data_IF_322529629865
#
_entry.id   IF_322529629865
#
_cell.length_a   1.000
_cell.length_b   1.000
_cell.length_c   1.000
_cell.angle_alpha   90.00
_cell.angle_beta   90.00
_cell.angle_gamma   90.00
#
_symmetry.space_group_name_H-M   'P 1'
#
loop_
_entity.id
_entity.type
_entity.pdbx_description
1 polymer ?
#
# COMPACT_ATOMS: atom_id res chain seq x y z
N UNK A 1 10.65 5.19 -0.32
CA UNK A 1 12.05 4.97 0.00
C UNK A 1 13.15 4.98 -0.61
N UNK A 2 13.16 4.13 -1.70
CA UNK A 2 14.05 3.68 -2.53
C UNK A 2 13.02 2.56 -3.57
N UNK A 3 14.10 2.35 -4.50
CA UNK A 3 13.74 1.89 -5.96
C UNK A 3 13.82 -0.07 -5.81
N UNK A 4 14.68 -0.74 -4.76
CA UNK A 4 15.19 -1.55 -4.22
C UNK A 4 15.39 -1.77 -2.99
N UNK A 5 15.19 -3.03 -2.44
CA UNK A 5 15.38 -3.42 -1.23
C UNK A 5 16.78 -3.31 -0.60
N UNK A 6 18.20 -3.89 -1.50
CA UNK A 6 19.42 -3.50 -1.33
C UNK A 6 19.45 -1.52 -1.27
N UNK A 7 18.95 -0.95 -1.85
CA UNK A 7 18.94 0.45 -1.28
C UNK A 7 18.18 0.84 -0.46
N UNK A 8 17.49 0.14 0.23
CA UNK A 8 16.46 0.27 1.06
C UNK A 8 17.45 -0.35 2.31
N UNK A 9 17.92 -1.36 2.42
CA UNK A 9 19.11 -1.60 3.01
C UNK A 9 20.19 -1.06 3.32
N UNK A 10 21.14 -0.50 2.58
CA UNK A 10 22.05 0.63 2.58
C UNK A 10 21.28 1.75 3.23
N UNK A 11 20.51 2.00 2.95
CA UNK A 11 19.35 3.44 3.83
C UNK A 11 19.40 3.50 5.11
N UNK A 12 18.98 2.10 5.68
CA UNK A 12 18.68 2.09 6.75
C UNK A 12 19.69 1.80 7.72
N UNK A 13 20.87 0.98 7.11
CA UNK A 13 22.27 0.70 7.70
C UNK A 13 23.13 2.31 7.86
N UNK A 14 22.68 3.05 6.99
CA UNK A 14 23.36 4.50 7.08
C UNK A 14 22.92 5.42 8.49
N UNK A 15 21.73 5.46 8.35
CA UNK A 15 20.74 6.12 9.32
C UNK A 15 21.51 5.33 10.94
N UNK A 16 21.54 4.08 10.79
CA UNK A 16 21.98 3.41 11.72
C UNK A 16 23.26 3.82 12.55
N UNK A 17 24.39 3.56 11.64
CA UNK A 17 26.06 3.79 11.65
C UNK A 17 26.01 5.52 11.87
N UNK A 18 24.91 6.43 11.41
CA UNK A 18 24.98 7.52 12.06
C UNK A 18 24.56 8.09 13.02
N UNK A 19 23.71 7.16 13.75
CA UNK A 19 22.67 7.32 14.97
C UNK A 19 21.40 8.18 14.95
N UNK A 20 20.88 8.49 13.49
CA UNK A 20 19.66 9.47 13.20
C UNK A 20 18.61 8.21 12.79
N UNK A 21 17.37 9.34 13.39
CA UNK A 21 15.86 8.70 12.97
C UNK A 21 15.39 8.26 11.62
N UNK A 22 15.72 7.34 11.18
CA UNK A 22 14.73 6.85 9.18
C UNK A 22 13.78 6.73 9.71
N UNK A 23 12.53 7.63 8.94
CA UNK A 23 11.00 7.82 8.52
C UNK A 23 10.96 7.59 6.99
N UNK A 24 9.62 6.94 7.05
CA UNK A 24 9.31 6.93 5.51
C UNK A 24 8.01 7.15 5.77
N UNK A 25 7.48 8.27 4.62
CA UNK A 25 6.05 8.66 4.46
C UNK A 25 5.36 7.37 3.80
N UNK A 26 4.28 7.16 5.11
CA UNK A 26 3.22 6.27 4.68
C UNK A 26 1.99 6.51 5.69
N UNK A 27 1.71 8.01 4.95
CA UNK A 27 0.43 9.12 5.62
C UNK A 27 -0.81 7.91 5.84
N UNK A 28 -1.17 7.26 5.36
CA UNK A 28 -2.65 6.55 5.14
C UNK A 28 -2.31 5.94 6.48
N UNK A 29 -1.38 5.17 6.92
CA UNK A 29 -1.45 4.87 8.64
C UNK A 29 -2.34 5.25 9.55
N UNK A 30 -2.04 7.33 9.42
CA UNK A 30 -2.28 7.59 10.90
C UNK A 30 -3.85 7.80 10.27
N UNK A 31 -3.95 7.88 9.06
CA UNK A 31 -6.00 7.93 8.66
C UNK A 31 -6.78 7.07 10.22
N UNK A 32 -7.46 8.03 10.30
CA UNK A 32 -8.48 7.75 11.53
C UNK A 32 -9.43 6.26 11.51
N UNK A 33 -9.97 5.95 10.23
CA UNK A 33 -10.97 4.58 9.81
C UNK A 33 -9.78 3.73 9.22
N UNK A 34 -8.54 4.05 9.14
CA UNK A 34 -7.27 2.81 8.70
C UNK A 34 -6.76 2.23 10.31
N UNK A 35 -6.35 3.24 11.28
CA UNK A 35 -6.28 3.31 12.62
C UNK A 35 -7.32 2.26 13.37
N UNK A 36 -8.85 2.73 13.11
CA UNK A 36 -10.02 1.66 13.33
C UNK A 36 -10.34 0.49 13.23
N UNK A 37 -9.73 0.26 11.42
CA UNK A 37 -9.53 -1.07 10.77
C UNK A 37 -8.31 -2.12 11.67
N UNK A 38 -6.90 -1.36 11.65
CA UNK A 38 -6.10 -1.61 12.34
C UNK A 38 -6.41 -2.68 14.06
N UNK A 39 -7.01 -1.58 14.72
CA UNK A 39 -7.32 -1.80 15.87
C UNK A 39 -8.76 -3.60 15.97
N UNK A 40 -9.39 -3.43 15.20
CA UNK A 40 -10.22 -3.94 14.83
C UNK A 40 -10.19 -5.55 14.50
N UNK A 41 -9.05 -5.45 13.82
CA UNK A 41 -8.52 -7.12 12.96
C UNK A 41 -7.32 -7.09 13.92
N UNK A 42 -6.48 -6.33 14.91
CA UNK A 42 -6.11 -6.73 16.39
C UNK A 42 -6.74 -7.56 16.89
N UNK A 43 -8.18 -7.17 17.45
CA UNK A 43 -8.84 -7.54 18.60
C UNK A 43 -9.73 -8.79 17.91
N UNK A 44 -8.99 -9.25 16.71
CA UNK A 44 -9.79 -10.58 16.19
C UNK A 44 -11.26 -10.12 15.91
N UNK A 45 -12.05 -9.03 15.72
CA UNK A 45 -13.36 -8.66 15.60
C UNK A 45 -13.75 -9.47 14.13
N UNK A 46 -12.85 -9.51 12.97
CA UNK A 46 -13.51 -10.50 11.92
C UNK A 46 -13.10 -12.27 12.16
N UNK A 47 -12.71 -12.61 13.22
CA UNK A 47 -12.41 -13.68 13.31
C UNK A 47 -11.30 -14.22 12.61
N UNK A 48 -10.78 -15.52 11.96
CA UNK A 48 -9.50 -15.78 11.67
C UNK A 48 -9.04 -15.07 9.91
N UNK A 49 -8.64 -14.40 9.84
CA UNK A 49 -8.96 -13.48 8.22
C UNK A 49 -8.47 -15.00 7.65
N UNK A 50 -9.13 -14.52 6.28
CA UNK A 50 -9.19 -15.96 5.36
C UNK A 50 -8.62 -15.33 3.97
N UNK A 51 -9.07 -13.92 3.66
CA UNK A 51 -8.88 -13.39 2.49
C UNK A 51 -8.38 -11.58 2.65
N UNK A 52 -7.63 -11.16 2.23
CA UNK A 52 -7.47 -9.63 1.70
C UNK A 52 -6.79 -9.09 0.49
N UNK A 53 -7.21 -7.92 0.21
CA UNK A 53 -6.81 -7.40 -1.18
C UNK A 53 -7.01 -6.22 -1.40
N UNK A 54 -6.04 -5.15 -2.22
CA UNK A 54 -5.68 -3.80 -2.35
C UNK A 54 -6.05 -3.68 -3.98
N UNK A 55 -6.77 -2.84 -4.12
CA UNK A 55 -7.53 -2.07 -5.26
C UNK A 55 -7.08 -0.65 -5.23
N UNK A 56 -5.94 -0.52 -6.48
CA UNK A 56 -5.87 0.54 -7.11
C UNK A 56 -6.37 1.30 -8.53
N UNK A 57 -7.24 1.49 -8.47
CA UNK A 57 -7.73 1.51 -10.46
C UNK A 57 -7.90 2.94 -10.51
N UNK A 58 -7.10 3.29 -11.07
CA UNK A 58 -6.57 5.11 -11.33
C UNK A 58 -6.45 5.05 -12.64
N UNK A 59 -6.80 6.47 -12.93
CA UNK A 59 -6.67 6.99 -14.15
C UNK A 59 -5.66 7.62 -14.09
N UNK A 60 -4.94 7.75 -15.29
CA UNK A 60 -3.36 9.01 -15.45
C UNK A 60 -3.33 8.87 -17.03
N UNK A 61 -3.50 10.33 -17.46
CA UNK A 61 -3.29 10.56 -18.55
C UNK A 61 -1.81 11.03 -19.37
N UNK A 62 -2.13 10.87 -20.53
CA UNK A 62 -0.47 10.66 -21.53
C UNK A 62 0.31 12.01 -20.95
N UNK A 63 -0.75 13.02 -20.72
CA UNK A 63 0.06 14.53 -20.09
C UNK A 63 0.26 14.35 -19.00
N UNK A 64 -0.08 13.74 -17.72
CA UNK A 64 0.54 13.21 -16.67
C UNK A 64 2.02 12.62 -16.82
N UNK A 65 2.22 11.64 -17.84
CA UNK A 65 3.43 10.84 -18.40
C UNK A 65 4.62 12.09 -18.82
N UNK A 66 3.92 13.24 -19.46
CA UNK A 66 4.82 13.66 -20.04
C UNK A 66 5.36 15.02 -19.41
N UNK A 67 4.57 14.93 -18.19
CA UNK A 67 4.68 16.44 -17.32
C UNK A 67 6.11 16.32 -16.61
N UNK A 68 7.05 15.01 -16.55
CA UNK A 68 8.53 15.14 -16.10
C UNK A 68 8.88 14.15 -16.73
N UNK A 69 10.14 13.97 -17.10
CA UNK A 69 11.07 13.12 -18.06
C UNK A 69 11.58 12.03 -17.26
N UNK A 70 11.36 11.87 -16.03
CA UNK A 70 11.49 10.78 -15.16
C UNK A 70 10.39 9.59 -14.92
N UNK A 71 8.64 10.22 -15.06
CA UNK A 71 8.18 9.62 -14.99
C UNK A 71 7.76 8.55 -16.45
N UNK A 72 7.60 7.28 -15.38
CA UNK A 72 7.42 6.06 -16.50
C UNK A 72 8.40 5.83 -17.09
N UNK A 73 9.40 5.61 -16.39
CA UNK A 73 11.12 5.30 -16.67
C UNK A 73 11.38 4.21 -15.59
N UNK A 74 12.23 3.08 -15.78
CA UNK A 74 13.41 2.48 -14.72
C UNK A 74 13.77 3.18 -14.22
N UNK A 75 15.08 3.72 -14.62
CA UNK A 75 16.06 4.41 -14.18
C UNK A 75 15.84 5.50 -13.18
N UNK A 76 14.84 6.37 -13.10
CA UNK A 76 14.41 7.31 -12.72
C UNK A 76 13.02 6.84 -11.56
N UNK A 77 12.37 6.13 -11.86
CA UNK A 77 10.80 6.16 -10.92
C UNK A 77 11.42 4.53 -9.71
N UNK A 78 11.86 3.95 -11.15
CA UNK A 78 11.96 2.27 -10.31
C UNK A 78 10.96 1.42 -10.82
N UNK A 79 9.79 1.84 -11.22
CA UNK A 79 9.00 1.26 -12.11
C UNK A 79 7.38 1.93 -12.12
N UNK A 80 6.47 1.57 -12.29
CA UNK A 80 5.04 2.00 -12.40
C UNK A 80 4.04 1.90 -11.86
N UNK A 81 2.95 1.39 -12.13
CA UNK A 81 2.03 1.47 -11.03
C UNK A 81 2.16 1.46 -9.71
N UNK A 82 2.62 0.28 -9.43
CA UNK A 82 3.10 -0.54 -8.32
C UNK A 82 3.92 0.04 -7.21
N UNK A 83 5.01 0.52 -8.07
CA UNK A 83 5.94 1.64 -7.05
C UNK A 83 5.20 2.89 -6.53
N UNK A 84 4.72 3.49 -7.51
CA UNK A 84 4.38 5.31 -7.70
C UNK A 84 2.73 5.00 -7.22
N UNK A 85 1.52 4.33 -8.05
CA UNK A 85 0.49 4.98 -7.35
C UNK A 85 -0.24 4.38 -5.99
N UNK A 86 0.48 2.84 -6.36
CA UNK A 86 -0.07 1.42 -5.72
C UNK A 86 0.36 1.25 -4.18
N UNK A 87 1.47 1.97 -4.08
CA UNK A 87 2.52 1.75 -2.97
C UNK A 87 1.56 2.34 -1.28
N UNK A 88 0.99 3.13 -1.49
CA UNK A 88 0.44 3.53 -0.40
C UNK A 88 -0.39 1.90 0.14
N UNK A 89 -1.89 1.73 -0.87
CA UNK A 89 -2.40 0.18 -0.44
C UNK A 89 -1.33 -0.27 -0.31
N UNK A 90 -0.13 -0.86 -0.82
CA UNK A 90 0.25 -2.13 -0.47
C UNK A 90 0.86 -2.41 0.54
N UNK A 91 1.18 -0.99 1.37
CA UNK A 91 1.53 -1.06 2.58
C UNK A 91 0.97 -1.02 3.68
N UNK A 92 -0.59 -0.30 2.96
CA UNK A 92 -1.55 -0.65 4.23
C UNK A 92 -1.78 -2.02 4.48
N UNK A 93 -1.80 -2.93 2.94
CA UNK A 93 -2.36 -4.33 3.16
C UNK A 93 -1.64 -4.67 4.06
N UNK A 94 -0.43 -4.76 3.93
CA UNK A 94 0.84 -5.43 4.59
C UNK A 94 0.87 -4.98 6.36
N UNK A 95 0.23 -3.89 6.25
CA UNK A 95 0.17 -3.01 7.50
C UNK A 95 -0.79 -3.65 8.78
N UNK A 96 -1.94 -3.91 8.05
CA UNK A 96 -3.50 -4.46 8.25
C UNK A 96 -3.46 -6.37 8.42
N UNK A 97 -2.84 -6.95 7.09
CA UNK A 97 -2.98 -8.30 7.22
C UNK A 97 -1.50 -8.62 7.15
N UNK A 98 -0.66 -8.19 7.57
CA UNK A 98 0.51 -8.84 7.49
C UNK A 98 1.37 -8.91 6.13
N UNK A 99 3.12 -9.42 5.99
CA UNK A 99 3.47 -9.72 4.92
C UNK A 99 3.10 -11.09 4.44
N UNK A 100 2.79 -11.35 3.24
CA UNK A 100 2.68 -12.66 2.51
C UNK A 100 4.07 -13.48 2.55
N UNK A 101 3.79 -14.47 2.15
CA UNK A 101 5.30 -15.54 2.12
C UNK A 101 5.94 -15.38 0.53
N UNK A 102 4.50 -15.75 -0.53
CA UNK A 102 4.74 -15.48 -1.58
C UNK A 102 3.79 -14.78 -2.53
N UNK A 103 4.21 -14.15 -4.12
CA UNK A 103 3.58 -13.15 -4.28
C UNK A 103 3.78 -14.70 -6.27
N UNK A 104 2.25 -14.57 -7.17
CA UNK A 104 2.43 -14.80 -8.64
C UNK A 104 1.91 -14.03 -8.65
N UNK A 105 2.49 -12.97 -10.03
CA UNK A 105 2.10 -12.06 -10.70
C UNK A 105 2.09 -11.99 -11.96
N UNK A 106 1.34 -10.53 -12.30
CA UNK A 106 1.54 -10.28 -14.03
C UNK A 106 1.90 -8.60 -13.63
N UNK A 107 2.65 -8.45 -14.90
CA UNK A 107 2.80 -7.05 -14.60
C UNK A 107 2.79 -6.37 -16.47
N UNK A 108 2.26 -5.75 -17.01
CA UNK A 108 2.44 -5.27 -18.34
C UNK A 108 2.11 -3.72 -18.18
N UNK A 109 2.82 -3.11 -19.31
CA UNK A 109 2.19 -1.94 -20.08
C UNK A 109 1.21 -1.65 -21.36
N UNK A 110 0.19 -1.71 -21.20
CA UNK A 110 -0.90 -2.38 -21.62
C UNK A 110 -1.30 -0.88 -22.61
N UNK A 111 -1.80 0.46 -22.03
CA UNK A 111 -2.35 1.60 -22.44
C UNK A 111 -1.23 2.82 -22.75
N UNK A 112 -0.43 3.07 -22.20
CA UNK A 112 0.69 4.07 -22.12
C UNK A 112 1.75 3.87 -22.74
N UNK A 113 2.73 5.11 -23.63
CA UNK A 113 3.05 4.71 -23.92
C UNK A 113 4.94 5.37 -22.73
N UNK A 114 4.92 4.43 -22.13
CA UNK A 114 6.18 4.49 -21.04
C UNK A 114 7.21 3.09 -20.81
N UNK A 115 8.16 2.93 -20.07
CA UNK A 115 8.59 1.76 -20.65
C UNK A 115 8.28 1.05 -18.95
N UNK A 116 7.54 1.20 -17.89
CA UNK A 116 7.36 0.69 -16.52
C UNK A 116 5.49 0.31 -17.09
N UNK A 117 5.18 -0.90 -16.23
CA UNK A 117 4.26 -1.41 -15.91
C UNK A 117 2.87 -0.35 -15.45
N UNK A 118 1.93 -0.22 -16.41
CA UNK A 118 0.77 0.78 -16.06
C UNK A 118 -0.40 -0.55 -15.70
N UNK A 119 -0.33 -1.36 -15.84
CA UNK A 119 -1.32 -2.60 -14.96
C UNK A 119 -0.73 -3.87 -14.32
N UNK A 120 -0.63 -4.10 -13.41
CA UNK A 120 -0.62 -5.45 -12.82
C UNK A 120 -1.73 -6.27 -11.77
N UNK A 121 -1.57 -7.27 -11.64
CA UNK A 121 -2.53 -8.47 -11.07
C UNK A 121 -1.48 -9.21 -10.07
N UNK A 122 -1.46 -9.40 -9.00
CA UNK A 122 -0.69 -10.45 -8.26
C UNK A 122 -1.62 -10.77 -7.01
N UNK A 123 -1.20 -12.39 -6.85
CA UNK A 123 -2.05 -13.34 -5.87
C UNK A 123 -1.23 -13.24 -5.03
N UNK A 124 -0.96 -13.58 -3.65
CA UNK A 124 -0.21 -13.17 -2.24
C UNK A 124 -0.70 -14.61 -1.53
N UNK A 125 -0.16 -15.73 -1.33
CA UNK A 125 0.31 -16.35 -0.44
C UNK A 125 0.85 -16.16 0.64
N UNK A 126 -0.17 -16.43 2.07
CA UNK A 126 0.27 -16.28 3.40
C UNK A 126 1.26 -17.42 4.07
N UNK A 127 1.40 -17.54 5.33
CA UNK A 127 2.18 -18.67 5.54
C UNK A 127 1.22 -19.68 6.05
N UNK A 128 -0.13 -18.55 6.76
CA UNK A 128 -1.38 -19.65 7.81
C UNK A 128 -2.07 -20.14 6.70
N UNK A 129 -2.03 -19.85 5.33
CA UNK A 129 -2.55 -20.47 4.64
C UNK A 129 -3.68 -19.31 3.98
N UNK A 130 -3.72 -18.27 4.75
CA UNK A 130 -4.41 -17.18 3.90
C UNK A 130 -4.19 -16.79 1.93
N UNK A 131 -5.18 -16.41 1.58
CA UNK A 131 -5.04 -15.35 0.32
C UNK A 131 -5.04 -14.27 0.14
N UNK A 132 -4.37 -13.94 -1.04
CA UNK A 132 -4.38 -11.66 -0.81
C UNK A 132 -4.58 -11.58 -2.54
N UNK A 133 -5.53 -10.42 -3.05
CA UNK A 133 -4.98 -9.81 -3.96
C UNK A 133 -4.58 -8.25 -4.01
N UNK A 134 -3.61 -8.12 -4.75
CA UNK A 134 -3.29 -6.68 -5.45
C UNK A 134 -3.48 -6.53 -7.34
N UNK A 135 -4.83 -5.33 -6.98
CA UNK A 135 -4.64 -5.40 -8.30
C UNK A 135 -4.25 -3.34 -8.38
N UNK A 136 -4.01 -3.41 -9.22
CA UNK A 136 -2.74 -2.10 -9.72
C UNK A 136 -3.19 -1.48 -11.38
N UNK A 137 -3.54 -0.62 -11.45
CA UNK A 137 -3.83 -0.16 -13.12
C UNK A 137 -3.64 1.72 -12.60
N UNK A 138 -2.72 2.29 -13.81
CA UNK A 138 -3.08 4.03 -14.21
C UNK A 138 -3.89 3.86 -15.51
N UNK A 139 -4.76 2.78 -16.12
CA UNK A 139 -5.25 2.59 -17.33
C UNK A 139 -6.96 2.73 -17.17
N UNK A 140 -7.46 2.71 -15.72
CA UNK A 140 -8.95 2.55 -15.56
C UNK A 140 -9.69 4.00 -15.39
N UNK A 141 -10.59 4.45 -16.54
CA UNK A 141 -11.41 4.97 -16.59
C UNK A 141 -12.64 5.50 -16.12
N UNK A 142 -13.20 6.02 -15.41
CA UNK A 142 -12.85 7.53 -15.00
C UNK A 142 -11.58 7.48 -14.10
N UNK A 143 -11.03 6.21 -13.35
CA UNK A 143 -10.20 6.11 -12.13
C UNK A 143 -11.10 5.86 -10.73
N UNK A 144 -11.15 4.75 -10.22
CA UNK A 144 -11.96 4.46 -8.88
C UNK A 144 -10.71 4.77 -7.76
N UNK A 145 -11.87 4.95 -6.57
CA UNK A 145 -11.27 5.69 -5.01
C UNK A 145 -10.57 4.08 -5.02
N UNK A 146 -9.69 3.82 -4.21
CA UNK A 146 -8.50 3.18 -3.58
C UNK A 146 -9.90 1.94 -2.41
N UNK A 147 -9.19 0.91 -2.87
CA UNK A 147 -10.10 -0.17 -2.29
C UNK A 147 -9.27 -1.16 -1.45
N UNK A 148 -9.43 -1.31 0.09
CA UNK A 148 -9.17 -2.27 0.29
C UNK A 148 -10.56 -3.65 1.41
N UNK A 149 -9.90 -4.77 0.96
CA UNK A 149 -10.88 -5.86 1.55
C UNK A 149 -10.35 -6.41 2.56
N UNK A 150 -11.09 -7.40 3.53
CA UNK A 150 -10.59 -8.22 4.60
C UNK A 150 -11.69 -8.81 5.10
N UNK A 151 -11.29 -10.16 4.75
CA UNK A 151 -12.56 -11.24 4.86
C UNK A 151 -12.13 -12.32 5.80
N UNK A 152 -12.88 -12.33 6.89
CA UNK A 152 -12.74 -13.24 7.97
C UNK A 152 -13.84 -14.32 8.59
N UNK A 153 -13.46 -15.13 9.02
CA UNK A 153 -14.24 -16.38 9.22
C UNK A 153 -15.72 -15.96 10.32
N UNK A 154 -15.75 -14.33 10.90
CA UNK A 154 -16.62 -13.95 11.50
C UNK A 154 -17.48 -12.72 10.84
N UNK A 155 -16.86 -12.06 9.85
CA UNK A 155 -17.23 -11.07 9.33
C UNK A 155 -16.02 -10.77 8.28
N UNK A 156 -16.99 -9.35 7.65
CA UNK A 156 -15.26 -8.80 6.78
C UNK A 156 -15.57 -7.10 6.87
N UNK A 157 -14.97 -6.37 6.47
CA UNK A 157 -14.63 -5.38 6.27
C UNK A 157 -13.77 -4.23 4.65
N UNK A 158 -14.90 -3.39 4.29
CA UNK A 158 -14.77 -3.13 2.73
C UNK A 158 -14.11 -1.59 3.15
N UNK A 159 -13.08 -1.09 2.86
CA UNK A 159 -12.33 0.25 3.09
C UNK A 159 -12.10 0.44 1.56
N UNK A 160 -13.22 1.87 1.32
CA UNK A 160 -12.89 2.87 0.31
C UNK A 160 -12.39 3.92 0.41
N UNK A 161 -10.87 3.41 0.78
CA UNK A 161 -10.28 4.79 1.19
C UNK A 161 -10.13 6.31 0.50
N UNK A 162 -10.33 6.28 -0.82
CA UNK A 162 -10.93 7.36 -1.62
C UNK A 162 -12.02 7.92 -1.65
N UNK A 163 -12.96 6.88 -0.64
CA UNK A 163 -14.40 7.61 -0.05
C UNK A 163 -14.75 8.09 1.21
N UNK A 164 -13.35 7.72 1.82
CA UNK A 164 -12.91 7.89 3.78
C UNK A 164 -14.33 6.84 4.25
N UNK A 165 -14.57 6.00 3.35
CA UNK A 165 -15.78 5.03 3.98
C UNK A 165 -15.71 3.61 4.37
N UNK A 166 -15.63 3.39 5.39
CA UNK A 166 -15.20 1.79 6.22
C UNK A 166 -16.24 1.19 6.40
N UNK A 167 -16.84 -0.22 5.76
CA UNK A 167 -17.93 -0.88 5.70
C UNK A 167 -17.89 -2.37 6.32
N UNK A 168 -18.57 -2.34 7.28
CA UNK A 168 -18.78 -3.53 8.33
C UNK A 168 -20.03 -4.31 7.88
N UNK A 169 -19.04 -5.26 7.79
CA UNK A 169 -20.32 -6.82 7.83
C UNK A 169 -19.86 -7.79 8.72
N UNK A 170 -21.05 -8.06 9.89
CA UNK A 170 -20.22 -9.10 10.74
C UNK A 170 -21.09 -10.25 10.76
N UNK A 171 -20.91 -11.06 10.83
CA UNK A 171 -21.75 -12.73 11.43
C UNK A 171 -23.01 -12.25 13.05
N UNK A 172 -23.03 -11.18 13.54
CA UNK A 172 -23.81 -10.63 14.48
C UNK A 172 -24.36 -9.31 13.64
N UNK A 173 -24.86 -9.53 12.84
CA UNK A 173 -26.01 -7.92 11.65
C UNK A 173 -26.16 -6.64 12.61
N UNK A 174 -26.15 -6.68 14.15
CA UNK A 174 -26.70 -5.87 14.68
C UNK A 174 -25.63 -4.68 14.87
N UNK A 175 -24.16 -5.33 15.05
CA UNK A 175 -22.70 -4.89 14.05
C UNK A 175 -22.44 -4.55 13.35
N UNK A 176 -22.95 -4.45 12.12
CA UNK A 176 -23.00 -3.88 11.24
C UNK A 176 -22.91 -2.74 10.88
N UNK A 177 -22.21 -1.46 10.24
CA UNK A 177 -21.58 -0.44 10.29
C UNK A 177 -21.17 0.18 9.36
N UNK A 178 -21.39 1.54 9.25
CA UNK A 178 -20.57 2.18 8.40
C UNK A 178 -19.93 3.51 9.22
N UNK A 179 -18.63 3.19 8.82
CA UNK A 179 -17.75 4.65 9.66
C UNK A 179 -17.08 5.47 7.86
N UNK A 180 -17.59 6.72 8.29
CA UNK A 180 -17.14 7.74 7.34
C UNK A 180 -16.37 8.90 8.20
N UNK A 181 -15.52 9.30 7.18
CA UNK A 181 -14.41 10.53 7.67
C UNK A 181 -14.30 11.15 6.15
N UNK A 182 -13.61 12.87 6.77
CA UNK A 182 -13.35 13.46 5.50
C UNK A 182 -12.81 12.55 4.01
N UNK A 183 -12.94 13.01 3.11
CA UNK A 183 -12.71 12.57 2.36
C UNK A 183 -11.28 12.86 1.49
N UNK A 184 -10.42 12.08 1.48
CA UNK A 184 -9.33 12.45 0.68
C UNK A 184 -8.64 11.37 -0.88
N UNK A 185 -8.41 11.78 -1.56
CA UNK A 185 -8.53 11.28 -3.06
C UNK A 185 -7.61 11.71 -3.65
N UNK A 186 -6.35 10.83 -4.21
CA UNK A 186 -6.15 11.16 -5.32
C UNK A 186 -5.94 10.32 -6.79
N UNK A 187 -7.35 9.69 -6.58
CA UNK A 187 -7.61 8.72 -7.42
C UNK A 187 -7.85 9.20 -8.78
N UNK A 188 -8.37 10.57 -8.88
CA UNK A 188 -8.17 11.33 -10.34
C UNK A 188 -7.72 12.37 -10.41
N UNK A 189 -7.49 13.14 -8.98
CA UNK A 189 -6.77 14.15 -8.78
C UNK A 189 -5.29 14.16 -7.76
N UNK A 190 -3.94 14.23 -8.07
CA UNK A 190 -3.32 13.99 -6.87
C UNK A 190 -3.11 14.74 -5.88
N UNK A 191 -3.74 16.60 -6.24
CA UNK A 191 -3.71 17.56 -5.27
C UNK A 191 -5.17 17.21 -3.95
N UNK A 192 -5.46 15.90 -4.46
CA UNK A 192 -7.12 16.53 -3.93
C UNK A 192 -6.94 15.37 -2.44
N UNK A 193 -5.36 15.57 -1.92
CA UNK A 193 -5.19 14.57 -0.93
C UNK A 193 -4.92 15.44 0.34
N UNK A 194 -5.79 15.00 1.55
CA UNK A 194 -5.73 16.03 2.82
C UNK A 194 -4.51 15.92 3.71
N UNK A 195 -4.05 16.79 4.26
CA UNK A 195 -2.77 17.28 4.81
C UNK A 195 -3.26 16.09 6.32
N UNK A 196 -4.01 16.03 6.70
CA UNK A 196 -4.12 15.18 8.05
C UNK A 196 -3.29 14.04 8.30
N UNK A 197 -3.14 13.42 7.46
CA UNK A 197 -2.35 12.04 7.87
C UNK A 197 -1.00 12.67 7.85
N UNK A 198 -0.78 13.36 7.10
CA UNK A 198 0.77 13.60 6.76
C UNK A 198 0.94 14.58 7.93
N UNK A 199 0.31 15.56 8.37
CA UNK A 199 1.06 16.08 9.38
C UNK A 199 0.86 15.12 10.97
N UNK A 200 -0.14 13.78 11.04
CA UNK A 200 -0.26 13.50 12.20
C UNK A 200 1.66 12.56 12.05
N UNK A 201 1.75 11.99 10.74
CA UNK A 201 2.98 11.00 10.42
C UNK A 201 3.94 11.94 10.87
N UNK A 202 4.55 13.23 10.43
CA UNK A 202 5.58 13.80 11.19
C UNK A 202 5.05 14.91 12.07
N UNK A 203 4.40 14.72 12.87
CA UNK A 203 4.65 14.72 14.34
C UNK A 203 4.88 13.93 15.01
N UNK A 204 4.40 12.37 14.61
CA UNK A 204 4.94 11.37 15.36
C UNK A 204 6.67 10.91 15.09
N UNK A 205 6.87 11.62 14.03
CA UNK A 205 8.11 11.60 13.48
C UNK A 205 9.24 12.30 14.35
N UNK A 206 8.58 13.87 14.31
CA UNK A 206 8.94 15.07 15.24
C UNK A 206 9.36 14.31 17.18
N UNK A 207 8.26 13.51 17.40
CA UNK A 207 7.80 13.31 18.80
C UNK A 207 9.29 11.78 18.86
N UNK A 208 8.97 10.77 18.03
CA UNK A 208 10.15 9.74 18.08
C UNK A 208 11.59 10.00 18.24
N UNK A 209 11.72 11.05 17.08
CA UNK A 209 13.15 11.61 17.07
C UNK A 209 13.45 12.33 18.57
N UNK A 210 13.07 12.95 18.87
CA UNK A 210 12.93 13.58 20.37
C UNK A 210 13.30 12.77 21.91
N UNK A 211 12.14 11.94 21.58
CA UNK A 211 11.80 10.96 22.89
C UNK A 211 12.69 9.70 22.78
N UNK A 212 13.88 9.68 21.28
CA UNK A 212 14.46 8.39 21.19
C UNK A 212 14.04 7.19 20.68
N UNK A 213 12.56 7.37 20.42
CA UNK A 213 12.06 5.88 20.08
C UNK A 213 12.24 5.46 18.37
N UNK A 214 11.90 4.99 18.01
CA UNK A 214 11.44 4.09 16.72
C UNK A 214 10.25 4.59 16.32
N UNK A 215 10.12 5.75 15.04
CA UNK A 215 8.64 6.53 14.61
C UNK A 215 7.93 5.44 14.13
N UNK A 216 6.49 5.29 13.77
CA UNK A 216 5.44 3.98 13.74
C UNK A 216 5.56 3.47 12.41
N UNK A 217 6.17 4.38 11.18
CA UNK A 217 6.54 3.54 10.02
C UNK A 217 8.38 4.49 10.09
N UNK A 218 8.68 3.26 9.99
CA UNK A 218 10.36 3.57 9.99
C UNK A 218 10.94 2.97 8.88
N UNK A 219 12.30 3.26 8.43
CA UNK A 219 12.83 2.08 7.23
C UNK A 219 12.65 0.96 7.35
N UNK A 220 12.32 0.33 8.19
CA UNK A 220 11.71 -1.54 8.26
C UNK A 220 10.49 -1.44 7.38
N UNK A 221 9.70 -0.92 7.77
CA UNK A 221 8.11 -0.33 7.75
C UNK A 221 8.57 -0.53 5.78
N UNK A 222 9.23 0.23 5.88
CA UNK A 222 9.37 1.15 4.11
C UNK A 222 9.73 0.35 3.17
N UNK A 223 11.00 -0.42 3.67
CA UNK A 223 11.49 -1.99 3.26
C UNK A 223 10.86 -2.76 2.48
N UNK A 224 9.62 -3.23 3.77
CA UNK A 224 8.68 -4.46 3.56
C UNK A 224 7.48 -3.97 2.61
N UNK A 225 7.23 -3.04 2.16
CA UNK A 225 6.55 -2.48 0.82
C UNK A 225 7.37 -2.68 -0.32
N UNK A 226 8.58 -2.40 -0.38
CA UNK A 226 9.38 -2.03 -1.09
C UNK A 226 9.68 -3.56 -1.42
N UNK A 227 9.92 -4.61 -0.58
CA UNK A 227 10.18 -6.09 -0.79
C UNK A 227 9.34 -6.67 -1.42
N UNK A 228 7.84 -6.72 -1.34
CA UNK A 228 6.73 -7.10 -1.68
C UNK A 228 6.77 -6.68 -3.25
N UNK A 229 6.84 -5.91 -3.86
CA UNK A 229 6.92 -5.15 -5.24
C UNK A 229 8.02 -5.90 -5.98
N UNK A 230 9.04 -5.48 -5.69
CA UNK A 230 10.09 -6.34 -5.98
C UNK A 230 9.99 -7.52 -6.31
N UNK A 231 9.59 -8.87 -5.27
CA UNK A 231 8.93 -9.92 -5.35
C UNK A 231 7.92 -10.15 -6.62
N UNK A 232 6.72 -9.30 -6.75
CA UNK A 232 5.97 -8.60 -7.93
C UNK A 232 6.39 -8.61 -8.72
N UNK A 233 7.49 -8.28 -9.42
CA UNK A 233 8.16 -8.16 -10.62
C UNK A 233 8.90 -9.09 -10.73
N UNK A 234 9.03 -9.49 -10.28
CA UNK A 234 10.78 -10.72 -10.27
C UNK A 234 9.71 -11.96 -10.88
N UNK A 235 8.28 -12.20 -9.87
CA UNK A 235 7.42 -12.74 -10.26
C UNK A 235 7.20 -12.68 -12.18
N UNK A 236 6.27 -11.40 -11.99
CA UNK A 236 6.12 -11.45 -13.35
C UNK A 236 7.11 -11.37 -14.40
N UNK A 237 8.25 -11.50 -14.47
CA UNK A 237 9.37 -11.58 -14.53
C UNK A 237 9.39 -13.07 -15.45
N UNK A 238 9.92 -14.23 -14.28
CA UNK A 238 9.73 -15.01 -14.32
C UNK A 238 8.35 -16.27 -14.68
N UNK A 239 7.47 -15.44 -14.57
CA UNK A 239 6.14 -16.42 -14.83
C UNK A 239 5.43 -17.32 -13.66
N UNK A 240 6.91 -17.31 -12.70
CA UNK A 240 6.50 -18.23 -11.93
C UNK A 240 6.17 -17.40 -10.44
N UNK A 241 5.63 -18.60 -9.26
CA UNK A 241 5.66 -17.63 -7.85
C UNK A 241 7.18 -17.76 -7.00
N UNK A 242 6.65 -16.22 -6.72
CA UNK A 242 8.23 -15.78 -5.80
C UNK A 242 8.01 -15.46 -4.21
N UNK A 243 9.07 -15.97 -3.64
CA UNK A 243 8.76 -15.81 -2.23
C UNK A 243 9.46 -14.54 -2.04
N UNK A 244 9.30 -13.99 -0.69
CA UNK A 244 9.23 -12.77 -0.82
C UNK A 244 10.43 -12.95 0.86
N UNK A 245 11.57 -11.74 0.86
CA UNK A 245 12.67 -12.00 1.45
C UNK A 245 12.68 -10.87 2.07
#
# INVERSE_FOLDING_TARGET
MATSVAECDAMIAACDRAGVTLGVVFQSRFEQLSLGLKEALDAGRLGRLLWASANTLWHRTDAYYRSGPWRGTWEHEGGGVLINQAIHAIDLLIWLAGMPASVTARARTLNHAIEVEDAALALLDYADGRLGLIQATTAAIPGYPERLEFFGSRGSAVYHKGQARLEWHLVDPILDRIDEAEVSSGAARPMDITAAGHTALFNDFVAATREKRTPQVDGHAGRQSVALVEAIYRSAASGGTTRIE
#
